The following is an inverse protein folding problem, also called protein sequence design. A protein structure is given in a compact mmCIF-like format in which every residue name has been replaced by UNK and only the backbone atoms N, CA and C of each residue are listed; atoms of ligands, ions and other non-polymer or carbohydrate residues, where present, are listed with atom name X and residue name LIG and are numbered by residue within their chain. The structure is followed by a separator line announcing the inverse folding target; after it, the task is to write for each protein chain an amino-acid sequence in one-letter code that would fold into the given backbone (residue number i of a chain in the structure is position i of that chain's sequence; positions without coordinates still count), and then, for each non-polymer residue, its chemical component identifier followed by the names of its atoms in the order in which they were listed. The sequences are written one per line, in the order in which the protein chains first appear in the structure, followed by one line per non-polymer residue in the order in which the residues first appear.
data_IF_471644282339
#
_entry.id   IF_471644282339
#
_cell.length_a   1.000
_cell.length_b   1.000
_cell.length_c   1.000
_cell.angle_alpha   90.00
_cell.angle_beta   90.00
_cell.angle_gamma   90.00
#
_symmetry.space_group_name_H-M   'P 1'
#
loop_
_entity.id
_entity.type
_entity.pdbx_description
1 polymer ?
#
# COMPACT_ATOMS: atom_id res chain seq x y z
N UNK A 1 52.47 4.16 48.15
CA UNK A 1 52.09 4.32 46.73
C UNK A 1 50.85 4.55 46.67
N UNK A 2 50.16 5.25 45.94
CA UNK A 2 48.92 5.77 45.41
C UNK A 2 49.11 5.60 43.67
N UNK A 3 48.47 5.67 43.19
CA UNK A 3 47.65 4.67 41.75
C UNK A 3 47.57 3.24 41.63
N UNK A 4 46.77 2.68 40.93
CA UNK A 4 45.69 3.11 40.11
C UNK A 4 44.67 1.96 40.25
N UNK A 5 43.51 2.56 40.27
CA UNK A 5 41.94 2.81 39.84
C UNK A 5 41.72 2.37 38.45
N UNK A 6 40.84 1.29 38.18
CA UNK A 6 39.83 1.54 37.17
C UNK A 6 40.22 0.83 36.00
N UNK A 7 38.83 -0.17 35.74
CA UNK A 7 38.39 -0.09 33.98
C UNK A 7 39.17 -1.96 33.92
N UNK A 8 37.92 -3.12 34.61
CA UNK A 8 36.80 -3.27 33.51
C UNK A 8 36.88 -3.00 31.86
N UNK A 9 37.51 -4.16 31.25
CA UNK A 9 37.25 -4.63 29.91
C UNK A 9 36.19 -3.76 29.70
N UNK A 10 35.31 -2.52 29.47
CA UNK A 10 34.76 -2.01 28.48
C UNK A 10 35.16 -1.66 27.01
N UNK A 11 35.53 -2.86 26.60
CA UNK A 11 35.53 -3.37 24.56
C UNK A 11 34.45 -2.76 24.48
N UNK A 12 34.26 -1.39 23.37
CA UNK A 12 33.18 -0.95 22.74
C UNK A 12 32.42 -2.19 22.03
N UNK A 13 31.41 -2.63 22.36
CA UNK A 13 30.77 -3.75 21.43
C UNK A 13 30.62 -2.66 20.45
N UNK A 14 30.99 -2.92 19.27
CA UNK A 14 31.30 -2.86 18.33
C UNK A 14 30.35 -2.21 17.36
N UNK A 15 30.09 -1.49 16.84
CA UNK A 15 28.93 -0.38 16.13
C UNK A 15 28.23 -1.22 15.45
N UNK A 16 28.75 -2.27 15.04
CA UNK A 16 28.26 -2.88 13.99
C UNK A 16 27.17 -4.67 14.51
N UNK A 17 27.88 -4.73 16.45
CA UNK A 17 26.72 -5.61 17.00
C UNK A 17 25.21 -4.85 17.43
N UNK A 18 25.73 -3.47 18.08
CA UNK A 18 24.64 -2.74 18.16
C UNK A 18 23.80 -2.53 17.36
N UNK A 19 24.30 -1.87 16.33
CA UNK A 19 23.11 -2.06 14.90
C UNK A 19 22.68 -3.34 14.50
N UNK A 20 23.41 -4.59 14.53
CA UNK A 20 22.51 -6.10 14.15
C UNK A 20 21.86 -6.34 15.63
N UNK A 21 21.69 -5.82 16.47
CA UNK A 21 20.71 -5.68 17.62
C UNK A 21 19.69 -4.98 17.40
N UNK A 22 19.28 -4.20 17.11
CA UNK A 22 18.32 -3.01 16.96
C UNK A 22 17.66 -3.37 15.59
N UNK A 23 18.21 -4.35 14.22
CA UNK A 23 17.78 -4.31 13.34
C UNK A 23 16.56 -5.93 13.39
N UNK A 24 16.83 -6.66 14.55
CA UNK A 24 16.08 -8.22 14.99
C UNK A 24 14.41 -7.78 15.71
N UNK A 25 14.62 -6.93 15.94
CA UNK A 25 13.33 -6.71 17.13
C UNK A 25 12.66 -5.06 16.61
N UNK A 26 11.77 -5.63 15.47
CA UNK A 26 10.97 -4.30 14.44
C UNK A 26 9.94 -5.51 15.20
N UNK A 27 9.11 -5.68 16.41
CA UNK A 27 7.98 -5.16 16.65
C UNK A 27 7.20 -4.48 16.04
N UNK A 28 6.15 -4.70 15.62
CA UNK A 28 4.95 -4.25 14.86
C UNK A 28 4.29 -2.82 15.93
N UNK A 29 5.23 -1.48 15.58
CA UNK A 29 4.44 -0.34 16.53
C UNK A 29 3.46 -0.31 16.81
N UNK A 30 2.07 -1.28 17.73
CA UNK A 30 0.90 -1.12 17.94
C UNK A 30 0.27 0.53 17.67
N UNK A 31 -1.02 0.26 16.64
CA UNK A 31 -1.66 0.94 16.44
C UNK A 31 -1.87 2.16 18.01
N UNK A 32 -2.18 3.45 18.10
CA UNK A 32 -3.13 3.68 19.20
C UNK A 32 -4.49 3.60 18.25
N UNK A 33 -5.48 4.05 19.59
CA UNK A 33 -7.14 4.29 19.06
C UNK A 33 -7.38 5.33 17.84
N UNK A 34 -6.53 6.41 18.12
CA UNK A 34 -6.30 7.61 16.83
C UNK A 34 -5.78 7.00 15.73
N UNK A 35 -4.69 6.29 15.66
CA UNK A 35 -3.87 5.89 14.55
C UNK A 35 -4.51 4.75 14.08
N UNK A 36 -5.26 4.03 14.72
CA UNK A 36 -6.27 3.06 14.06
C UNK A 36 -7.14 3.57 13.18
N UNK A 37 -8.04 4.71 13.95
CA UNK A 37 -9.15 5.33 13.51
C UNK A 37 -8.52 6.04 12.09
N UNK A 38 -7.25 7.02 12.06
CA UNK A 38 -7.02 7.67 10.46
C UNK A 38 -6.43 6.99 9.90
N UNK A 39 -5.63 5.34 10.07
CA UNK A 39 -5.81 4.55 9.13
C UNK A 39 -6.55 4.17 8.43
N UNK A 40 -8.18 3.52 9.33
CA UNK A 40 -9.08 3.36 8.27
C UNK A 40 -9.90 4.62 8.05
N UNK A 41 -9.56 5.46 7.99
CA UNK A 41 -10.14 6.47 7.24
C UNK A 41 -9.66 6.83 5.88
N UNK A 42 -8.03 6.96 6.02
CA UNK A 42 -6.85 7.10 4.54
C UNK A 42 -7.74 5.59 3.58
N UNK A 43 -7.52 4.26 4.33
CA UNK A 43 -7.91 3.48 3.40
C UNK A 43 -9.40 3.36 2.48
N UNK A 44 -10.50 4.03 3.56
CA UNK A 44 -11.38 4.52 2.50
C UNK A 44 -11.26 5.38 1.85
N UNK A 45 -10.63 6.24 2.10
CA UNK A 45 -10.15 7.81 0.75
C UNK A 45 -9.47 6.92 -0.38
N UNK A 46 -8.71 6.34 0.00
CA UNK A 46 -7.49 5.74 -0.82
C UNK A 46 -8.30 4.54 -1.94
N UNK A 47 -9.37 3.83 -0.97
CA UNK A 47 -9.79 2.65 -1.64
C UNK A 47 -11.16 3.55 -2.96
N UNK A 48 -11.50 4.58 -2.79
CA UNK A 48 -12.40 5.22 -4.08
C UNK A 48 -11.39 5.28 -4.99
N UNK A 49 -10.55 5.88 -5.10
CA UNK A 49 -9.76 6.32 -6.77
C UNK A 49 -9.74 4.75 -7.23
N UNK A 50 -9.29 3.47 -6.61
CA UNK A 50 -8.76 2.41 -7.19
C UNK A 50 -10.29 1.77 -7.43
N UNK A 51 -11.18 1.49 -6.37
CA UNK A 51 -12.37 0.89 -6.93
C UNK A 51 -12.90 1.49 -8.00
N UNK A 52 -12.55 2.81 -8.38
CA UNK A 52 -13.35 3.54 -9.86
C UNK A 52 -12.90 3.01 -10.57
N UNK A 53 -11.20 2.77 -10.77
CA UNK A 53 -10.18 2.73 -11.67
C UNK A 53 -10.83 1.25 -12.15
N UNK A 54 -11.16 0.13 -11.35
CA UNK A 54 -11.29 -1.10 -11.61
C UNK A 54 -12.46 -1.30 -12.47
N UNK A 55 -13.44 -0.91 -11.66
CA UNK A 55 -15.17 -0.54 -12.01
C UNK A 55 -15.29 -0.28 -14.03
N UNK A 56 -13.97 0.69 -13.93
CA UNK A 56 -14.27 1.74 -15.37
C UNK A 56 -13.35 0.72 -16.40
N UNK A 57 -12.58 -0.33 -15.88
CA UNK A 57 -11.58 -1.18 -16.76
C UNK A 57 -12.44 -2.65 -17.07
N UNK A 58 -13.23 -2.96 -16.14
CA UNK A 58 -14.20 -3.97 -16.69
C UNK A 58 -15.03 -3.89 -17.97
N UNK A 59 -15.18 -2.50 -18.13
CA UNK A 59 -16.56 -2.16 -19.14
C UNK A 59 -15.65 -2.14 -20.51
N UNK A 60 -14.46 -1.57 -20.76
CA UNK A 60 -13.81 -1.18 -21.77
C UNK A 60 -12.47 -1.40 -21.98
N UNK A 61 -11.66 -2.63 -21.61
CA UNK A 61 -10.46 -3.12 -21.69
C UNK A 61 -10.95 -4.39 -22.31
N UNK A 62 -9.96 -4.62 -23.67
CA UNK A 62 -10.17 -6.55 -23.83
C UNK A 62 -10.09 -7.06 -22.87
N UNK A 63 -10.81 -8.79 -22.32
CA UNK A 63 -11.20 -9.14 -20.84
C UNK A 63 -9.38 -9.58 -20.46
N UNK A 64 -8.25 -9.29 -20.84
CA UNK A 64 -6.92 -9.65 -20.41
C UNK A 64 -6.32 -8.29 -19.95
N UNK A 65 -6.76 -7.35 -19.91
CA UNK A 65 -6.06 -6.28 -19.81
C UNK A 65 -6.74 -5.60 -18.41
N UNK A 66 -7.94 -5.98 -18.31
CA UNK A 66 -8.93 -5.36 -17.27
C UNK A 66 -8.00 -6.50 -15.73
N UNK A 67 -8.03 -7.59 -16.53
CA UNK A 67 -7.63 -9.17 -15.58
C UNK A 67 -6.11 -8.71 -14.94
N UNK A 68 -5.22 -8.24 -15.62
CA UNK A 68 -3.71 -7.44 -15.61
C UNK A 68 -3.91 -6.30 -14.50
N UNK A 69 -4.84 -5.60 -15.03
CA UNK A 69 -4.67 -4.24 -13.71
C UNK A 69 -5.32 -4.90 -12.41
N UNK A 70 -6.30 -4.87 -12.65
CA UNK A 70 -7.10 -5.93 -11.45
C UNK A 70 -6.33 -6.96 -10.55
N UNK A 71 -5.55 -7.67 -11.20
CA UNK A 71 -4.41 -8.64 -10.50
C UNK A 71 -3.25 -8.00 -10.28
N UNK A 72 -2.98 -6.68 -10.95
CA UNK A 72 -1.36 -5.59 -10.52
C UNK A 72 -2.18 -5.11 -9.22
N UNK A 73 -3.53 -4.51 -8.98
CA UNK A 73 -3.81 -3.77 -7.94
C UNK A 73 -3.90 -4.79 -6.71
N UNK A 74 -4.63 -5.95 -6.83
CA UNK A 74 -4.47 -7.05 -6.07
C UNK A 74 -3.33 -7.42 -5.26
N UNK A 75 -2.08 -7.42 -6.03
CA UNK A 75 -0.56 -7.62 -5.74
C UNK A 75 -0.61 -6.94 -4.44
N UNK A 76 -0.13 -5.44 -5.18
CA UNK A 76 0.15 -4.56 -4.36
C UNK A 76 -0.67 -4.12 -3.09
N UNK A 77 -1.65 -4.48 -3.14
CA UNK A 77 -2.47 -4.11 -1.99
C UNK A 77 -2.49 -5.44 -0.57
N UNK A 78 -1.91 -6.56 -0.76
CA UNK A 78 -1.54 -7.34 -0.17
C UNK A 78 -0.58 -6.88 1.29
N UNK A 79 0.51 -6.85 0.54
CA UNK A 79 1.89 -6.13 1.39
C UNK A 79 1.25 -4.97 2.44
N UNK A 80 0.66 -4.23 2.14
CA UNK A 80 -0.27 -3.42 2.56
C UNK A 80 -1.13 -3.77 3.37
N UNK A 81 -2.01 -4.44 3.58
CA UNK A 81 -3.21 -4.89 3.82
C UNK A 81 -2.75 -5.82 5.14
N UNK A 82 -1.76 -6.51 4.92
CA UNK A 82 -0.97 -7.75 6.27
C UNK A 82 -0.43 -6.47 7.39
N UNK A 83 0.48 -5.00 6.33
CA UNK A 83 0.98 -4.51 7.62
C UNK A 83 0.14 -3.64 8.20
N UNK A 84 -1.31 -3.41 7.93
CA UNK A 84 -1.65 -2.56 8.57
C UNK A 84 -2.26 -3.38 9.73
N UNK A 85 -3.20 -4.59 9.46
CA UNK A 85 -3.30 -5.72 10.02
C UNK A 85 -2.33 -6.45 11.27
N UNK A 86 -1.13 -5.95 11.33
CA UNK A 86 -0.26 -6.24 12.00
C UNK A 86 -0.31 -5.42 12.87
N UNK A 87 -0.34 -3.90 12.12
CA UNK A 87 0.04 -3.18 13.48
C UNK A 87 -1.24 -2.70 14.30
N UNK A 88 -2.44 -2.64 13.67
CA UNK A 88 -3.40 -3.08 14.72
C UNK A 88 -4.02 -4.23 15.33
N UNK A 89 -3.23 -4.98 15.55
CA UNK A 89 -3.28 -6.56 16.38
C UNK A 89 -2.43 -6.38 17.12
N UNK A 90 -0.94 -5.69 16.90
CA UNK A 90 -0.13 -5.13 18.08
C UNK A 90 -0.52 -3.91 18.93
N UNK A 91 -1.78 -2.78 18.43
CA UNK A 91 -2.17 -2.00 19.02
C UNK A 91 -3.50 -2.72 19.79
N UNK A 92 -3.32 -3.97 20.33
CA UNK A 92 -4.60 -4.59 20.95
C UNK A 92 -6.03 -5.36 20.43
N UNK A 93 -6.07 -4.87 19.11
CA UNK A 93 -7.36 -4.88 18.47
C UNK A 93 -8.03 -6.71 17.98
N UNK A 94 -8.58 -7.20 18.16
CA UNK A 94 -9.42 -8.10 18.24
C UNK A 94 -9.33 -8.43 16.60
N UNK A 95 -8.89 -9.84 15.84
CA UNK A 95 -9.15 -9.88 14.77
C UNK A 95 -10.57 -9.52 14.21
N UNK A 96 -11.21 -10.39 15.02
CA UNK A 96 -12.86 -10.23 14.48
C UNK A 96 -13.06 -8.63 14.16
N UNK A 97 -12.51 -7.82 15.18
CA UNK A 97 -12.74 -6.40 14.77
C UNK A 97 -11.89 -5.39 13.42
N UNK A 98 -11.04 -6.02 13.50
CA UNK A 98 -9.95 -6.08 11.94
C UNK A 98 -10.62 -6.49 10.61
N UNK A 99 -10.66 -7.57 10.78
CA UNK A 99 -11.85 -8.53 9.84
C UNK A 99 -13.09 -7.34 9.25
N UNK A 100 -13.83 -7.07 10.59
CA UNK A 100 -15.14 -6.43 10.52
C UNK A 100 -14.83 -4.85 9.50
N UNK A 101 -13.68 -4.03 9.73
CA UNK A 101 -13.61 -3.31 9.45
C UNK A 101 -12.70 -2.94 7.69
N UNK A 102 -11.75 -4.07 7.39
CA UNK A 102 -11.63 -5.00 6.09
C UNK A 102 -12.87 -4.62 5.10
N UNK A 103 -13.62 -5.67 5.77
CA UNK A 103 -15.23 -5.88 5.46
C UNK A 103 -15.44 -4.79 4.90
N UNK A 104 -15.68 -3.43 6.06
CA UNK A 104 -16.71 -2.35 5.44
C UNK A 104 -16.03 -1.42 3.92
N UNK A 105 -14.66 -1.51 4.41
CA UNK A 105 -13.92 -1.19 3.28
C UNK A 105 -14.14 -1.59 1.68
N UNK A 106 -13.75 -3.10 1.70
CA UNK A 106 -14.18 -4.28 0.94
C UNK A 106 -15.74 -3.09 0.42
N UNK A 107 -16.54 -3.12 0.86
CA UNK A 107 -17.58 -3.33 0.92
C UNK A 107 -18.21 -1.89 0.08
N UNK A 108 -17.39 -0.88 0.64
CA UNK A 108 -17.34 0.68 0.17
C UNK A 108 -16.86 0.94 -1.51
N UNK A 109 -15.71 -0.08 -1.05
CA UNK A 109 -15.12 -0.09 -2.77
C UNK A 109 -15.77 -0.72 -3.35
N UNK A 110 -16.17 -1.94 -3.23
CA UNK A 110 -17.66 -2.61 -4.10
C UNK A 110 -18.39 -1.22 -4.89
N UNK A 111 -19.13 -0.80 -3.56
CA UNK A 111 -20.20 0.08 -4.28
C UNK A 111 -19.26 1.29 -5.03
N UNK A 112 -18.60 1.91 -4.44
CA UNK A 112 -17.33 2.72 -5.83
C UNK A 112 -17.60 2.19 -7.29
N UNK A 113 -16.85 0.70 -7.17
CA UNK A 113 -16.70 0.51 -8.52
C UNK A 113 -17.70 -0.08 -9.26
N UNK A 114 -18.97 -0.41 -8.57
CA UNK A 114 -20.18 -0.58 -9.28
C UNK A 114 -20.89 1.05 -9.80
N UNK A 115 -20.11 1.91 -8.88
CA UNK A 115 -20.75 3.31 -9.28
C UNK A 115 -20.11 3.46 -10.47
N UNK A 116 -18.91 3.43 -10.88
CA UNK A 116 -17.50 3.49 -11.70
C UNK A 116 -17.98 2.72 -13.19
N UNK A 117 -18.73 1.44 -12.69
CA UNK A 117 -19.20 0.53 -13.64
C UNK A 117 -20.76 1.65 -14.32
N UNK A 118 -21.22 1.50 -13.25
CA UNK A 118 -22.85 2.17 -13.98
C UNK A 118 -22.88 3.27 -14.69
N UNK A 119 -21.47 4.02 -14.56
CA UNK A 119 -21.77 5.63 -14.67
C UNK A 119 -21.53 5.65 -15.95
N UNK A 120 -20.53 5.18 -16.82
CA UNK A 120 -19.94 4.96 -17.71
C UNK A 120 -20.27 3.44 -18.86
N UNK A 121 -21.27 2.88 -18.46
CA UNK A 121 -21.75 2.08 -19.51
C UNK A 121 -22.62 2.82 -20.71
N UNK A 122 -22.74 2.66 -21.78
CA UNK A 122 -22.78 3.34 -22.98
C UNK A 122 -22.26 5.05 -23.02
N UNK A 123 -21.33 5.24 -22.27
CA UNK A 123 -20.72 6.54 -22.26
C UNK A 123 -20.07 6.81 -23.47
N UNK A 124 -19.88 8.24 -24.28
CA UNK A 124 -18.80 8.15 -25.26
C UNK A 124 -17.73 8.00 -24.90
N UNK A 125 -16.51 7.65 -25.81
CA UNK A 125 -15.09 7.84 -25.60
C UNK A 125 -14.25 8.82 -25.13
N UNK A 126 -14.97 9.92 -25.42
CA UNK A 126 -14.28 11.28 -24.54
C UNK A 126 -14.74 11.19 -23.26
N UNK A 127 -16.14 11.11 -22.77
CA UNK A 127 -16.25 11.05 -21.56
C UNK A 127 -15.52 9.94 -20.34
N UNK A 128 -15.02 8.97 -21.49
CA UNK A 128 -14.49 7.70 -20.41
C UNK A 128 -13.10 8.30 -20.47
N UNK A 129 -12.54 9.02 -21.44
CA UNK A 129 -10.92 9.31 -21.58
C UNK A 129 -10.82 10.40 -20.15
N UNK A 130 -11.87 11.31 -19.97
CA UNK A 130 -11.87 12.16 -18.84
C UNK A 130 -12.24 12.05 -17.92
N UNK A 131 -13.02 11.09 -17.41
CA UNK A 131 -12.93 9.99 -16.27
C UNK A 131 -11.23 9.36 -15.94
N UNK A 132 -11.36 8.68 -16.96
CA UNK A 132 -9.72 8.17 -16.66
C UNK A 132 -8.86 8.61 -16.54
N UNK A 133 -8.88 10.38 -16.65
CA UNK A 133 -8.06 11.20 -16.85
C UNK A 133 -7.94 11.69 -15.45
N UNK A 134 -8.88 11.76 -14.53
CA UNK A 134 -9.19 12.25 -13.13
C UNK A 134 -8.90 11.14 -12.48
N UNK A 135 -9.54 9.84 -12.41
CA UNK A 135 -9.02 8.49 -11.50
C UNK A 135 -7.37 8.76 -11.89
N UNK A 136 -6.66 8.64 -12.82
CA UNK A 136 -5.28 8.67 -13.15
C UNK A 136 -4.49 9.44 -11.97
N UNK A 137 -5.03 10.86 -11.88
CA UNK A 137 -4.89 12.18 -11.30
C UNK A 137 -4.78 11.87 -9.66
N UNK A 138 -5.63 11.37 -9.70
CA UNK A 138 -6.12 10.56 -7.75
C UNK A 138 -5.34 9.82 -7.68
N UNK A 139 -4.94 9.04 -8.13
CA UNK A 139 -4.13 7.76 -7.97
C UNK A 139 -2.67 8.17 -8.12
N UNK A 140 -2.29 9.27 -9.19
CA UNK A 140 -1.05 9.94 -8.65
C UNK A 140 -0.81 11.11 -7.89
N UNK A 141 -1.88 11.69 -6.40
CA UNK A 141 -1.62 12.40 -5.47
C UNK A 141 -1.59 11.05 -4.24
N UNK A 142 -2.62 10.28 -4.71
CA UNK A 142 -1.95 8.91 -3.37
C UNK A 142 -0.45 8.51 -3.73
N UNK A 143 -0.05 8.09 -4.57
CA UNK A 143 1.33 7.70 -5.00
C UNK A 143 2.47 8.67 -4.44
N UNK A 144 1.88 10.27 -4.81
CA UNK A 144 3.21 11.22 -4.19
C UNK A 144 2.81 11.50 -3.01
N UNK A 145 2.33 11.58 -2.25
CA UNK A 145 1.58 11.65 -0.76
C UNK A 145 1.89 10.59 -0.04
N UNK A 146 1.80 9.62 -0.15
CA UNK A 146 1.80 8.31 0.35
C UNK A 146 2.71 7.32 0.54
N UNK A 147 2.25 6.60 -0.73
CA UNK A 147 3.71 5.41 -1.45
C UNK A 147 5.54 6.07 -1.44
N UNK A 148 5.12 7.07 -1.93
CA UNK A 148 6.90 7.51 -2.41
C UNK A 148 7.17 8.00 -1.11
N UNK A 149 7.08 8.85 -0.07
CA UNK A 149 7.43 9.08 1.28
C UNK A 149 7.70 7.81 2.05
N UNK A 150 6.92 6.54 1.87
CA UNK A 150 6.86 5.96 2.74
C UNK A 150 8.15 4.58 2.42
N UNK A 151 7.98 4.31 1.38
CA UNK A 151 8.85 3.58 0.29
C UNK A 151 10.53 4.19 0.52
N UNK A 152 10.82 5.42 0.32
CA UNK A 152 11.62 6.17 0.52
C UNK A 152 12.12 5.64 1.86
N UNK A 153 11.03 6.09 3.21
CA UNK A 153 11.84 5.87 4.44
C UNK A 153 12.10 4.82 4.62
N UNK A 154 11.27 3.28 4.27
CA UNK A 154 11.56 2.17 4.33
C UNK A 154 12.63 1.39 3.36
N UNK A 155 12.39 1.15 2.18
CA UNK A 155 13.70 1.26 0.88
C UNK A 155 14.51 2.13 1.09
N UNK A 156 14.74 2.80 1.54
CA UNK A 156 15.83 4.25 1.13
C UNK A 156 16.20 4.27 -0.46
N UNK A 157 17.45 3.88 -1.00
CA UNK A 157 18.37 4.01 -2.32
C UNK A 157 17.28 3.22 -3.24
N UNK A 158 16.63 2.23 -2.71
CA UNK A 158 16.41 0.82 -3.77
C UNK A 158 14.70 1.13 -3.64
N UNK A 159 14.04 2.40 -3.44
CA UNK A 159 12.74 2.77 -3.88
C UNK A 159 12.56 3.01 -5.16
N UNK A 160 13.38 3.27 -5.51
CA UNK A 160 13.14 4.11 -7.07
C UNK A 160 13.28 2.65 -7.98
N UNK A 161 13.89 2.01 -7.64
CA UNK A 161 15.08 0.74 -8.97
C UNK A 161 13.35 -0.48 -8.68
N UNK A 162 13.08 -0.53 -7.59
CA UNK A 162 12.33 -1.70 -6.87
C UNK A 162 10.93 -1.11 -7.58
N UNK A 163 10.39 0.06 -7.42
CA UNK A 163 9.60 0.57 -8.14
C UNK A 163 8.88 0.72 -9.20
N UNK A 164 10.43 1.04 -9.82
CA UNK A 164 10.47 1.09 -11.47
C UNK A 164 10.23 -0.59 -12.08
N UNK A 165 10.73 -1.80 -11.54
CA UNK A 165 10.66 -2.96 -11.57
C UNK A 165 9.31 -3.50 -11.81
N UNK A 166 8.28 -2.92 -10.45
CA UNK A 166 7.29 -3.02 -10.67
C UNK A 166 6.35 -3.09 -11.66
N UNK A 167 6.93 -1.37 -12.34
CA UNK A 167 6.29 -0.86 -13.31
C UNK A 167 6.16 -1.73 -14.49
N UNK A 168 7.52 -1.90 -14.91
CA UNK A 168 7.89 -2.87 -15.87
C UNK A 168 7.72 -4.50 -15.69
N UNK A 169 7.38 -5.18 -14.78
CA UNK A 169 6.15 -5.73 -14.34
C UNK A 169 5.12 -6.28 -14.99
N UNK A 170 4.48 -4.98 -14.15
CA UNK A 170 2.88 -4.64 -14.47
C UNK A 170 2.90 -4.37 -16.03
N UNK A 171 3.43 -3.99 -16.98
CA UNK A 171 3.60 -3.23 -18.11
C UNK A 171 3.83 -4.88 -19.16
N UNK A 172 4.37 -5.88 -18.56
CA UNK A 172 4.91 -7.24 -18.48
C UNK A 172 3.63 -8.06 -19.12
N UNK A 173 3.05 -7.83 -18.04
CA UNK A 173 1.44 -8.50 -17.95
C UNK A 173 0.52 -8.41 -18.85
N UNK A 174 0.44 -7.18 -19.09
CA UNK A 174 -0.54 -6.59 -20.07
C UNK A 174 -0.56 -7.86 -21.27
N UNK A 175 1.47 -7.54 -21.80
CA UNK A 175 1.74 -8.24 -22.80
C UNK A 175 1.09 -9.64 -23.05
N UNK A 176 1.62 -10.47 -21.66
CA UNK A 176 1.25 -12.15 -22.04
C UNK A 176 -0.16 -11.84 -21.39
N UNK A 177 -0.98 -10.98 -21.35
CA UNK A 177 -2.58 -11.07 -21.16
C UNK A 177 -3.33 -10.63 -23.12
N UNK A 178 -2.01 -10.49 -23.87
CA UNK A 178 -2.81 -9.91 -25.16
C UNK A 178 -3.38 -8.54 -25.26
N UNK A 179 -2.88 -7.60 -24.40
CA UNK A 179 -2.68 -6.14 -25.20
C UNK A 179 -2.43 -5.94 -26.24
#
# INVERSE_FOLDING_TARGET
MLLEKRGKSDLPESPVVAATEKGLHHQPVGASKREARNLFVGMIIDGIPESVSIGLTVHLAAPGVSLALVGAIFVAGLPEAIGVAAALLAGGMTISRILARFGAIVAIGAVFGLIGYASLVGASPAVIAIIQSIAAGALLVVVVNEMIPIAVRGAKHWAGPVAAAGFVFAAGMTWVTGG
#
